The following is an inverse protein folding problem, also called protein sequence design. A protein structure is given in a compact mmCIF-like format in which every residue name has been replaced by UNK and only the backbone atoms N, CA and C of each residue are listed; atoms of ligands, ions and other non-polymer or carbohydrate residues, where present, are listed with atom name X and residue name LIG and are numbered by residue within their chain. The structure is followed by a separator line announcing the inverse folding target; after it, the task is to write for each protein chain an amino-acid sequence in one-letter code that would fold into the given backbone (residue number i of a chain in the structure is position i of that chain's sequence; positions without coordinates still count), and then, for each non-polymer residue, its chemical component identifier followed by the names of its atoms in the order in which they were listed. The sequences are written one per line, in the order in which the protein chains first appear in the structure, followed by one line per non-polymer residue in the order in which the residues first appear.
data_IF_360504801412
#
_entry.id   IF_360504801412
#
_cell.length_a   1.000
_cell.length_b   1.000
_cell.length_c   1.000
_cell.angle_alpha   90.00
_cell.angle_beta   90.00
_cell.angle_gamma   90.00
#
_symmetry.space_group_name_H-M   'P 1'
#
loop_
_entity.id
_entity.type
_entity.pdbx_description
1 polymer ?
#
# COMPACT_ATOMS: atom_id res chain seq x y z
N UNK A 1 -45.26 7.44 19.92
CA UNK A 1 -43.85 7.16 19.39
C UNK A 1 -42.76 7.82 20.28
N UNK A 2 -42.43 7.85 21.18
CA UNK A 2 -41.20 8.82 21.91
C UNK A 2 -40.22 9.55 20.91
N UNK A 3 -40.51 10.83 21.27
CA UNK A 3 -39.33 11.61 19.98
C UNK A 3 -37.57 10.71 20.48
N UNK A 4 -37.69 10.46 21.48
CA UNK A 4 -36.01 10.63 21.97
C UNK A 4 -35.85 9.10 21.78
N UNK A 5 -36.64 8.18 21.44
CA UNK A 5 -36.43 6.87 21.08
C UNK A 5 -36.31 6.62 19.57
N UNK A 6 -36.81 7.54 18.95
CA UNK A 6 -37.32 7.92 17.48
C UNK A 6 -35.58 8.11 17.13
N UNK A 7 -34.91 9.49 17.80
CA UNK A 7 -33.99 10.40 17.57
C UNK A 7 -32.37 9.17 17.67
N UNK A 8 -32.51 8.31 19.12
CA UNK A 8 -31.93 7.57 19.33
C UNK A 8 -31.40 6.11 17.97
N UNK A 9 -32.74 5.71 17.72
CA UNK A 9 -32.66 4.32 16.76
C UNK A 9 -32.19 4.83 15.04
N UNK A 10 -32.69 6.22 14.78
CA UNK A 10 -31.91 6.72 13.54
C UNK A 10 -30.77 6.70 13.62
N UNK A 11 -29.93 7.41 14.70
CA UNK A 11 -28.35 7.77 15.62
C UNK A 11 -27.32 5.83 15.16
N UNK A 12 -28.25 5.47 15.88
CA UNK A 12 -27.77 3.79 15.66
C UNK A 12 -27.92 3.24 13.89
N UNK A 13 -28.79 3.50 13.68
CA UNK A 13 -28.84 2.95 12.57
C UNK A 13 -27.96 3.71 11.46
N UNK A 14 -27.69 5.03 11.57
CA UNK A 14 -26.87 5.84 10.43
C UNK A 14 -25.57 5.36 11.17
N UNK A 15 -25.28 5.17 12.24
CA UNK A 15 -23.87 4.61 12.69
C UNK A 15 -23.55 3.62 12.13
N UNK A 16 -24.45 2.60 11.76
CA UNK A 16 -24.30 1.14 11.70
C UNK A 16 -24.19 1.40 9.76
N UNK A 17 -24.88 2.01 9.29
CA UNK A 17 -24.85 2.48 7.94
C UNK A 17 -22.99 2.76 7.79
N UNK A 18 -22.77 4.08 8.54
CA UNK A 18 -21.23 4.37 8.46
C UNK A 18 -20.35 3.19 8.65
N UNK A 19 -20.59 2.48 9.57
CA UNK A 19 -19.36 1.07 9.34
C UNK A 19 -19.59 0.31 8.44
N UNK A 20 -20.54 -0.07 8.08
CA UNK A 20 -20.87 -0.90 6.71
C UNK A 20 -20.08 -0.10 5.59
N UNK A 21 -20.70 1.37 5.45
CA UNK A 21 -19.71 1.83 4.10
C UNK A 21 -18.38 1.80 4.17
N UNK A 22 -17.69 2.06 5.44
CA UNK A 22 -16.31 2.11 5.43
C UNK A 22 -15.56 0.98 5.87
N UNK A 23 -16.27 -0.46 5.83
CA UNK A 23 -16.27 -1.79 5.39
C UNK A 23 -15.81 -2.19 4.76
N UNK A 24 -17.00 -1.83 3.48
CA UNK A 24 -17.36 -3.01 2.38
C UNK A 24 -17.71 -2.06 0.80
N UNK A 25 -17.57 -0.66 1.43
CA UNK A 25 -17.16 -0.18 -0.11
C UNK A 25 -16.02 0.38 -0.33
N UNK A 26 -15.64 -0.33 -1.75
CA UNK A 26 -14.40 0.24 -2.08
C UNK A 26 -14.21 1.36 -2.79
N UNK A 27 -13.25 1.97 -2.28
CA UNK A 27 -12.97 3.40 -3.21
C UNK A 27 -11.49 3.51 -4.12
N UNK A 28 -11.26 3.58 -5.00
CA UNK A 28 -10.04 3.61 -5.82
C UNK A 28 -10.01 5.34 -5.95
N UNK A 29 -8.53 5.57 -5.09
CA UNK A 29 -7.63 7.14 -5.19
C UNK A 29 -7.01 7.24 -6.12
N UNK A 30 -7.06 8.17 -7.31
CA UNK A 30 -5.85 8.69 -7.83
C UNK A 30 -4.68 9.69 -7.03
N UNK A 31 -3.26 9.12 -7.43
CA UNK A 31 -2.42 10.22 -7.08
C UNK A 31 -1.65 10.38 -8.00
N UNK A 32 -0.70 11.99 -8.23
CA UNK A 32 0.13 11.67 -9.19
C UNK A 32 1.43 11.83 -8.35
N UNK A 33 2.28 11.73 -8.57
CA UNK A 33 3.66 11.78 -8.26
C UNK A 33 4.78 12.12 -9.63
N UNK A 34 5.27 13.68 -8.86
CA UNK A 34 5.87 14.36 -10.10
C UNK A 34 7.33 14.35 -9.83
N UNK A 35 8.21 14.12 -10.59
CA UNK A 35 9.82 14.29 -10.25
C UNK A 35 10.78 14.59 -11.76
N UNK A 36 11.74 15.26 -11.57
CA UNK A 36 12.58 16.22 -12.57
C UNK A 36 13.21 14.98 -13.21
N UNK A 37 13.32 14.02 -12.15
CA UNK A 37 14.62 12.73 -12.78
C UNK A 37 14.04 11.78 -12.63
N UNK A 38 12.74 11.45 -13.20
CA UNK A 38 12.00 10.75 -13.86
C UNK A 38 12.49 10.14 -15.23
N UNK A 39 12.79 8.91 -15.81
CA UNK A 39 13.14 8.58 -17.02
C UNK A 39 11.57 8.74 -17.86
N UNK A 40 12.25 9.64 -19.53
CA UNK A 40 10.99 10.20 -19.98
C UNK A 40 9.88 8.80 -20.41
N UNK A 41 10.28 7.74 -20.43
CA UNK A 41 9.71 6.57 -20.97
C UNK A 41 8.64 5.78 -19.75
N UNK A 42 8.51 6.60 -18.49
CA UNK A 42 8.18 6.37 -17.38
C UNK A 42 7.00 7.56 -17.52
N UNK A 43 7.13 8.52 -18.26
CA UNK A 43 5.89 9.43 -17.81
C UNK A 43 4.62 9.12 -18.11
N UNK A 44 3.59 9.31 -17.84
CA UNK A 44 2.42 8.55 -17.44
C UNK A 44 2.28 6.92 -16.94
N UNK A 45 3.26 6.34 -16.08
CA UNK A 45 3.45 4.82 -15.72
C UNK A 45 2.43 4.99 -14.90
N UNK A 46 1.69 3.82 -14.26
CA UNK A 46 0.26 3.74 -14.14
C UNK A 46 0.78 2.39 -12.45
N UNK A 47 0.84 2.48 -11.60
CA UNK A 47 1.00 1.79 -10.33
C UNK A 47 0.13 1.49 -9.42
N UNK A 48 -0.93 0.34 -9.45
CA UNK A 48 -1.65 -0.20 -9.01
C UNK A 48 -1.63 -0.65 -7.36
N UNK A 49 -1.65 0.10 -5.91
CA UNK A 49 -1.02 -0.44 -4.77
C UNK A 49 -2.18 -1.29 -4.47
N UNK A 50 -1.91 -2.03 -3.47
CA UNK A 50 -3.09 -3.21 -2.97
C UNK A 50 -2.00 -2.99 -1.75
N UNK A 51 -2.77 -3.21 -0.19
CA UNK A 51 -1.94 -3.25 0.89
C UNK A 51 -3.06 -3.40 2.18
N UNK A 52 -2.54 -4.08 3.41
CA UNK A 52 -3.34 -4.31 4.32
C UNK A 52 -5.13 -5.43 4.00
N UNK A 53 -4.44 -6.22 3.12
CA UNK A 53 -5.85 -7.08 2.71
C UNK A 53 -6.77 -7.85 4.30
N UNK A 54 -5.66 -8.43 5.09
CA UNK A 54 -6.14 -9.06 6.40
C UNK A 54 -7.15 -9.52 5.76
N UNK A 55 -6.91 -10.65 4.75
CA UNK A 55 -8.02 -11.48 4.54
C UNK A 55 -9.28 -11.41 4.18
N UNK A 56 -9.72 -10.08 3.55
CA UNK A 56 -10.78 -9.45 3.53
C UNK A 56 -10.83 -9.64 1.97
N UNK A 57 -12.58 -9.95 1.43
CA UNK A 57 -12.58 -10.47 0.17
C UNK A 57 -13.68 -9.07 0.25
N UNK A 58 -13.79 -8.69 -1.49
CA UNK A 58 -14.10 -7.80 -2.03
C UNK A 58 -15.34 -8.50 -3.11
N UNK A 59 -16.34 -9.54 -2.82
CA UNK A 59 -17.11 -10.00 -3.55
C UNK A 59 -16.95 -11.08 -3.99
N UNK A 60 -17.36 -12.12 -4.48
CA UNK A 60 -17.40 -13.80 -4.88
C UNK A 60 -15.92 -13.38 -5.41
N UNK A 61 -14.83 -13.90 -5.03
CA UNK A 61 -13.63 -14.55 -5.23
C UNK A 61 -13.04 -13.00 -5.68
N UNK A 62 -12.92 -11.81 -4.76
CA UNK A 62 -12.37 -10.76 -5.10
C UNK A 62 -12.76 -9.87 -6.42
N UNK A 63 -13.85 -10.51 -6.67
CA UNK A 63 -14.39 -10.06 -8.10
C UNK A 63 -14.81 -8.63 -8.36
N UNK A 64 -14.99 -7.29 -6.98
CA UNK A 64 -14.95 -5.92 -7.26
C UNK A 64 -13.66 -5.57 -7.10
N UNK A 65 -12.53 -5.90 -6.28
CA UNK A 65 -11.33 -5.79 -6.32
C UNK A 65 -10.51 -5.75 -7.54
N UNK A 66 -10.47 -7.42 -8.12
CA UNK A 66 -10.16 -7.19 -9.37
C UNK A 66 -10.01 -6.42 -10.38
N UNK A 67 -12.00 -6.33 -10.54
CA UNK A 67 -12.50 -5.48 -11.60
C UNK A 67 -11.51 -3.92 -11.56
N UNK A 68 -11.73 -3.48 -10.11
CA UNK A 68 -11.04 -2.12 -10.13
C UNK A 68 -9.35 -2.20 -10.05
N UNK A 69 -8.70 -2.97 -9.96
CA UNK A 69 -7.48 -2.99 -10.46
C UNK A 69 -7.30 -3.34 -11.92
N UNK A 70 -8.42 -4.24 -13.02
CA UNK A 70 -8.41 -4.05 -13.88
C UNK A 70 -9.03 -2.81 -14.75
N UNK A 71 -10.02 -2.12 -14.37
CA UNK A 71 -10.08 -0.56 -14.63
C UNK A 71 -9.53 0.43 -14.53
N UNK A 72 -8.70 0.42 -13.36
CA UNK A 72 -7.14 1.22 -13.23
C UNK A 72 -6.56 0.71 -14.32
N UNK A 73 -6.07 -0.31 -15.41
CA UNK A 73 -5.02 -0.10 -16.17
C UNK A 73 -3.84 -0.26 -16.10
N UNK A 74 -3.06 -0.63 -14.86
CA UNK A 74 -1.85 -0.26 -14.57
C UNK A 74 -0.92 -0.97 -15.27
N UNK A 75 0.66 -0.40 -15.44
CA UNK A 75 1.29 -0.93 -15.68
C UNK A 75 2.13 -1.72 -14.73
N UNK A 76 2.28 -1.69 -13.90
CA UNK A 76 2.76 -3.07 -13.00
C UNK A 76 1.39 -2.70 -11.58
N UNK A 77 1.50 -3.49 -10.60
CA UNK A 77 1.05 -3.74 -9.29
C UNK A 77 1.31 -4.21 -8.04
N UNK A 78 1.59 -3.24 -7.43
CA UNK A 78 2.30 -3.25 -6.11
C UNK A 78 1.59 -3.75 -4.96
N UNK A 79 1.91 -4.98 -4.11
CA UNK A 79 1.27 -5.44 -3.49
C UNK A 79 2.45 -5.33 -1.77
N UNK A 80 2.03 -4.18 -1.22
CA UNK A 80 2.67 -3.64 0.36
C UNK A 80 2.96 -4.87 1.43
N UNK A 81 1.99 -5.67 1.53
CA UNK A 81 2.38 -6.83 2.61
C UNK A 81 0.75 -6.50 3.23
N UNK A 82 1.12 -7.05 4.46
CA UNK A 82 -0.21 -7.45 5.01
C UNK A 82 -1.87 -7.95 4.58
N UNK A 83 -1.43 -8.69 3.63
CA UNK A 83 -1.99 -9.87 3.09
C UNK A 83 -2.90 -10.51 3.68
N UNK A 84 -2.14 -10.91 4.95
CA UNK A 84 -3.37 -12.10 6.10
C UNK A 84 -2.84 -11.49 7.72
N UNK A 85 -3.70 -11.61 8.10
CA UNK A 85 -3.57 -11.50 9.40
C UNK A 85 -3.17 -13.21 10.15
N UNK A 86 -4.07 -13.93 9.85
CA UNK A 86 -3.63 -15.50 10.21
C UNK A 86 -3.72 -16.38 8.70
N UNK A 87 -2.66 -17.40 9.19
CA UNK A 87 -2.77 -18.15 8.57
C UNK A 87 -4.29 -18.77 7.40
N UNK A 88 -5.51 -19.19 7.94
CA UNK A 88 -6.86 -19.18 7.71
C UNK A 88 -6.82 -17.89 6.45
N UNK A 89 -6.20 -17.05 6.19
CA UNK A 89 -6.80 -15.89 5.31
C UNK A 89 -5.91 -16.02 4.17
N UNK A 90 -5.16 -17.06 3.78
CA UNK A 90 -3.65 -17.41 2.75
C UNK A 90 -5.19 -17.75 1.82
N UNK A 91 -6.38 -18.26 1.64
CA UNK A 91 -7.27 -18.89 0.80
C UNK A 91 -7.43 -17.12 -0.14
N UNK A 92 -7.89 -16.17 0.62
CA UNK A 92 -8.09 -14.76 0.33
C UNK A 92 -7.30 -14.16 -0.20
N UNK A 93 -6.29 -14.36 -0.10
CA UNK A 93 -5.37 -13.80 -0.94
C UNK A 93 -4.86 -14.20 -2.02
N UNK A 94 -4.59 -16.07 -2.09
CA UNK A 94 -4.81 -16.94 -3.60
C UNK A 94 -5.73 -16.12 -4.59
N UNK A 95 -7.14 -15.86 -3.61
CA UNK A 95 -7.88 -15.93 -4.80
C UNK A 95 -7.63 -14.15 -5.33
N UNK A 96 -7.14 -13.18 -4.78
CA UNK A 96 -6.99 -12.22 -4.99
C UNK A 96 -5.87 -12.39 -6.20
N UNK A 97 -4.82 -13.38 -6.05
CA UNK A 97 -3.84 -13.46 -7.48
C UNK A 97 -4.17 -14.13 -8.42
N UNK A 98 -5.12 -15.14 -8.22
CA UNK A 98 -5.67 -15.65 -9.52
C UNK A 98 -6.13 -14.60 -10.38
N UNK A 99 -7.19 -14.01 -9.77
CA UNK A 99 -8.02 -12.68 -10.54
C UNK A 99 -7.21 -11.72 -10.71
N UNK A 100 -6.04 -11.21 -10.38
CA UNK A 100 -5.40 -10.04 -11.18
C UNK A 100 -4.15 -10.80 -11.84
N UNK A 101 -3.70 -11.92 -11.50
CA UNK A 101 -3.08 -12.50 -12.74
C UNK A 101 -2.68 -12.02 -14.07
N UNK A 102 -2.19 -11.85 -14.53
CA UNK A 102 -1.66 -11.60 -16.34
C UNK A 102 -2.47 -9.79 -16.38
N UNK A 103 -2.85 -9.23 -15.64
CA UNK A 103 -3.52 -7.97 -15.47
C UNK A 103 -2.13 -6.84 -15.47
N UNK A 104 -1.21 -6.70 -15.06
CA UNK A 104 0.12 -6.43 -15.24
C UNK A 104 1.23 -7.50 -14.46
N UNK A 105 2.34 -6.75 -14.49
CA UNK A 105 3.24 -7.34 -13.62
C UNK A 105 3.07 -7.49 -11.94
N UNK A 106 3.36 -7.59 -11.51
CA UNK A 106 2.81 -8.22 -9.84
C UNK A 106 4.18 -7.63 -8.98
N UNK A 107 4.75 -6.88 -8.38
CA UNK A 107 5.67 -6.39 -7.25
C UNK A 107 5.11 -7.08 -5.73
N UNK A 108 5.58 -7.82 -4.72
CA UNK A 108 5.15 -8.12 -3.95
C UNK A 108 6.22 -7.92 -2.59
N UNK A 109 5.98 -7.20 -1.63
CA UNK A 109 6.34 -7.49 -0.47
C UNK A 109 6.00 -8.41 0.96
N UNK A 110 6.64 -8.31 2.01
CA UNK A 110 6.22 -8.73 3.56
C UNK A 110 5.47 -7.39 4.36
N UNK A 111 4.53 -7.61 4.95
CA UNK A 111 4.24 -6.30 6.15
C UNK A 111 4.62 -7.34 7.53
N UNK A 112 4.23 -6.47 8.46
CA UNK A 112 4.43 -7.17 9.69
C UNK A 112 3.81 -8.81 10.23
N UNK A 113 2.39 -8.35 9.58
CA UNK A 113 1.70 -9.97 9.82
C UNK A 113 2.06 -11.01 9.27
N UNK A 114 2.81 -11.25 7.96
CA UNK A 114 2.93 -12.62 7.72
C UNK A 114 4.42 -12.96 8.38
N UNK A 115 4.77 -11.88 9.01
CA UNK A 115 6.38 -12.38 10.24
C UNK A 115 5.41 -12.48 11.45
N UNK A 116 4.41 -11.84 12.14
CA UNK A 116 3.87 -12.22 12.99
C UNK A 116 2.74 -13.89 13.18
N UNK A 117 2.53 -14.09 12.07
CA UNK A 117 1.48 -15.66 11.15
C UNK A 117 2.77 -16.24 11.15
N UNK A 118 4.03 -16.29 11.25
CA UNK A 118 5.42 -17.26 10.67
C UNK A 118 4.73 -17.80 9.42
N UNK A 119 3.96 -17.10 8.27
CA UNK A 119 3.61 -17.68 7.40
C UNK A 119 4.38 -16.99 5.96
N UNK A 120 5.39 -15.99 6.01
CA UNK A 120 6.32 -15.61 5.33
C UNK A 120 6.78 -16.42 3.94
N UNK A 121 7.24 -17.73 4.02
CA UNK A 121 7.94 -18.76 3.49
C UNK A 121 6.16 -19.04 2.23
N UNK A 122 5.19 -19.43 3.06
CA UNK A 122 4.00 -19.60 2.66
C UNK A 122 3.27 -18.17 1.61
N UNK A 123 3.31 -17.30 2.33
CA UNK A 123 3.16 -15.94 1.42
C UNK A 123 4.19 -15.76 -0.26
N UNK A 124 5.41 -16.17 0.04
CA UNK A 124 6.18 -15.72 -0.67
C UNK A 124 5.99 -16.96 -2.17
N UNK A 125 6.10 -18.17 -1.33
CA UNK A 125 5.66 -19.22 -2.52
C UNK A 125 4.31 -18.90 -3.13
N UNK A 126 3.40 -18.74 -2.20
CA UNK A 126 1.66 -18.58 -3.27
C UNK A 126 1.82 -17.21 -4.42
N UNK A 127 2.41 -16.09 -4.18
CA UNK A 127 2.94 -15.25 -4.80
C UNK A 127 4.14 -15.39 -6.02
N UNK A 128 5.21 -15.92 -5.66
CA UNK A 128 5.80 -16.45 -6.80
C UNK A 128 4.89 -17.38 -7.44
N UNK A 129 4.12 -18.33 -7.10
CA UNK A 129 3.26 -19.31 -8.32
C UNK A 129 2.39 -18.89 -9.14
N UNK A 130 2.16 -17.55 -8.76
CA UNK A 130 1.18 -16.88 -9.53
C UNK A 130 2.30 -15.91 -10.40
N UNK A 131 3.39 -15.59 -10.82
CA UNK A 131 4.38 -15.27 -11.48
C UNK A 131 4.71 -13.83 -10.67
N UNK A 132 4.37 -13.81 -9.83
CA UNK A 132 4.47 -12.36 -9.05
C UNK A 132 6.30 -12.05 -8.57
N UNK A 133 6.92 -11.00 -8.80
CA UNK A 133 8.19 -10.76 -8.36
C UNK A 133 8.23 -10.58 -6.67
N UNK A 134 9.06 -11.56 -5.51
CA UNK A 134 8.59 -10.82 -4.56
C UNK A 134 9.94 -10.41 -4.32
N UNK A 135 9.75 -9.60 -3.65
CA UNK A 135 11.47 -8.77 -3.08
C UNK A 135 10.98 -8.40 -1.50
N UNK A 136 12.33 -9.46 -1.01
CA UNK A 136 13.01 -9.14 0.56
C UNK A 136 14.11 -8.80 0.45
N UNK A 137 14.46 -7.75 1.05
CA UNK A 137 15.69 -7.14 0.82
C UNK A 137 16.57 -7.04 -0.35
N UNK A 138 15.71 -7.12 -1.62
CA UNK A 138 16.23 -7.24 -3.01
C UNK A 138 15.70 -5.81 -4.00
N UNK A 139 16.34 -5.93 -5.12
CA UNK A 139 16.06 -4.67 -5.62
C UNK A 139 16.30 -5.36 -7.36
N UNK A 140 15.44 -5.11 -8.50
CA UNK A 140 15.68 -5.53 -9.75
C UNK A 140 15.27 -4.15 -11.00
N UNK A 141 15.71 -4.11 -11.61
CA UNK A 141 15.45 -3.01 -12.42
C UNK A 141 14.24 -3.46 -13.50
N UNK A 142 13.16 -2.27 -13.26
CA UNK A 142 11.97 -2.29 -14.07
C UNK A 142 12.11 -1.49 -15.25
N UNK A 143 11.56 -2.07 -16.77
CA UNK A 143 12.11 -1.51 -18.14
C UNK A 143 10.87 -1.01 -18.45
N UNK A 144 10.55 -0.03 -18.82
CA UNK A 144 9.92 0.73 -20.25
C UNK A 144 10.54 1.46 -21.45
N UNK A 145 10.61 0.51 -22.81
CA UNK A 145 11.18 0.83 -23.75
C UNK A 145 12.47 0.61 -23.20
N UNK A 146 13.13 1.56 -23.63
CA UNK A 146 14.81 1.54 -23.83
C UNK A 146 15.27 2.56 -22.12
N UNK A 147 14.63 2.95 -21.17
CA UNK A 147 14.79 3.43 -20.39
C UNK A 147 14.33 2.55 -18.58
N UNK A 148 15.03 2.72 -17.41
CA UNK A 148 14.79 1.43 -16.62
C UNK A 148 14.41 2.85 -15.52
N UNK A 149 13.42 2.05 -13.70
CA UNK A 149 13.95 2.59 -12.68
C UNK A 149 14.07 1.29 -12.33
N UNK A 150 14.50 1.58 -10.87
CA UNK A 150 14.85 0.09 -9.98
C UNK A 150 13.27 0.04 -8.90
N UNK A 151 13.27 -1.37 -9.14
CA UNK A 151 12.14 -1.77 -7.80
C UNK A 151 12.55 -1.75 -6.93
N UNK A 152 12.55 -1.80 -5.48
CA UNK A 152 13.22 -2.12 -4.31
C UNK A 152 12.50 -2.20 -3.07
N UNK A 153 12.24 -3.69 -3.25
CA UNK A 153 11.80 -4.10 -1.48
C UNK A 153 12.58 -4.17 -0.33
N UNK A 154 12.14 -3.23 0.62
CA UNK A 154 12.61 -3.68 1.85
C UNK A 154 11.73 -4.22 2.90
N UNK A 155 12.57 -5.34 3.79
CA UNK A 155 11.80 -6.18 4.85
C UNK A 155 11.12 -5.21 5.99
N UNK A 156 10.09 -5.87 6.62
CA UNK A 156 9.81 -5.26 8.07
C UNK A 156 10.46 -5.80 9.10
N UNK A 157 10.40 -4.46 9.79
CA UNK A 157 11.44 -4.63 10.79
C UNK A 157 10.94 -5.88 11.61
N UNK A 158 9.79 -6.21 11.71
CA UNK A 158 9.75 -7.87 12.49
C UNK A 158 10.49 -8.85 11.67
N UNK A 159 11.24 -8.68 10.81
CA UNK A 159 11.53 -9.79 10.44
C UNK A 159 13.26 -10.06 11.04
N UNK A 160 14.21 -11.14 10.84
CA UNK A 160 14.78 -11.37 11.62
C UNK A 160 16.42 -10.29 11.84
N UNK A 161 16.47 -10.49 13.40
CA UNK A 161 17.05 -9.71 13.84
C UNK A 161 18.56 -9.29 12.67
N UNK A 162 18.90 -10.27 12.16
CA UNK A 162 20.13 -10.40 11.11
C UNK A 162 19.82 -9.91 9.45
N UNK A 163 18.53 -9.71 9.84
CA UNK A 163 17.94 -8.77 8.15
C UNK A 163 18.81 -7.49 8.02
N UNK A 164 19.15 -7.24 6.72
CA UNK A 164 19.69 -5.74 6.46
C UNK A 164 18.57 -5.01 6.66
N UNK A 165 19.15 -3.87 6.94
CA UNK A 165 18.04 -2.37 7.37
C UNK A 165 17.88 -1.88 6.37
N UNK A 166 16.47 -1.13 6.13
CA UNK A 166 16.20 -0.03 4.99
C UNK A 166 17.59 0.99 4.44
N UNK A 167 18.66 1.64 5.67
CA UNK A 167 19.19 2.29 5.43
C UNK A 167 20.63 1.81 4.19
N UNK A 168 20.70 -0.19 4.86
CA UNK A 168 22.10 -0.82 4.49
C UNK A 168 21.60 -1.16 3.06
N UNK A 169 20.25 -1.29 3.47
CA UNK A 169 19.70 -2.32 1.42
C UNK A 169 19.89 -0.57 0.67
N UNK A 170 19.12 0.21 0.93
CA UNK A 170 19.14 1.55 0.29
C UNK A 170 21.09 2.07 -0.22
N UNK A 171 21.80 1.81 0.61
CA UNK A 171 23.07 2.24 0.38
C UNK A 171 24.08 1.22 -0.49
N UNK A 172 23.64 0.19 -0.22
CA UNK A 172 24.10 -1.30 -1.20
C UNK A 172 23.16 -1.15 -2.89
N UNK A 173 21.95 -1.03 -2.89
CA UNK A 173 21.36 -0.55 -4.21
C UNK A 173 21.89 0.90 -4.83
N UNK A 174 22.26 2.08 -4.06
CA UNK A 174 22.58 2.87 -4.52
C UNK A 174 24.41 2.50 -5.12
N UNK A 175 25.08 1.81 -4.28
CA UNK A 175 26.42 1.64 -4.78
C UNK A 175 26.72 0.71 -5.88
N UNK A 176 25.21 0.06 -6.60
CA UNK A 176 24.87 -0.69 -8.24
C UNK A 176 24.68 0.45 -9.18
N UNK A 177 23.55 1.28 -8.16
CA UNK A 177 22.48 1.80 -9.57
C UNK A 177 21.87 3.74 -8.58
N UNK A 178 23.47 4.03 -8.78
CA UNK A 178 23.65 5.44 -8.31
C UNK A 178 23.17 6.29 -8.81
N UNK A 179 22.55 6.43 -9.57
CA UNK A 179 21.67 7.72 -10.91
C UNK A 179 20.25 7.42 -11.08
N UNK A 180 20.25 6.29 -10.71
CA UNK A 180 18.64 5.61 -11.26
C UNK A 180 17.59 6.24 -10.45
N UNK A 181 15.89 6.02 -11.35
CA UNK A 181 14.87 6.07 -10.53
C UNK A 181 15.24 4.85 -9.39
N UNK A 182 14.56 5.46 -8.09
CA UNK A 182 14.41 4.30 -7.00
C UNK A 182 12.81 4.45 -6.91
N UNK A 183 11.95 3.08 -7.56
CA UNK A 183 10.45 2.61 -6.86
C UNK A 183 10.90 2.00 -5.38
N UNK A 184 10.62 2.48 -4.30
CA UNK A 184 10.83 1.61 -3.10
C UNK A 184 9.42 1.48 -2.49
N UNK A 185 9.26 0.31 -2.06
CA UNK A 185 8.54 -0.51 -1.54
C UNK A 185 8.66 -1.27 -0.13
N UNK A 186 7.74 -0.57 0.42
CA UNK A 186 8.07 -0.73 2.41
C UNK A 186 6.32 -0.77 2.73
N UNK A 187 6.90 -1.35 3.59
CA UNK A 187 5.21 -2.05 4.44
C UNK A 187 4.87 -0.83 5.18
N UNK A 188 5.50 -0.26 5.93
CA UNK A 188 5.32 0.72 7.26
C UNK A 188 5.44 2.48 6.67
N UNK A 189 4.36 2.61 7.35
CA UNK A 189 4.44 4.49 6.74
C UNK A 189 5.36 4.99 7.43
N UNK A 190 6.77 4.72 8.68
CA UNK A 190 7.51 5.28 9.44
C UNK A 190 8.69 5.94 8.73
N UNK A 191 8.56 5.63 7.08
CA UNK A 191 10.26 5.92 6.62
C UNK A 191 10.63 6.85 6.71
N UNK A 192 10.09 7.97 6.46
CA UNK A 192 10.43 9.51 6.42
C UNK A 192 10.89 9.55 7.64
N UNK A 193 10.26 9.47 8.80
CA UNK A 193 10.62 10.03 10.20
C UNK A 193 11.71 8.51 10.56
N UNK A 194 11.41 7.20 10.14
CA UNK A 194 12.51 6.54 10.75
C UNK A 194 14.09 6.45 10.14
N UNK A 195 13.73 6.62 8.74
CA UNK A 195 14.65 6.60 7.82
C UNK A 195 15.23 7.91 7.07
N UNK A 196 15.24 9.45 8.10
CA UNK A 196 15.15 10.82 7.19
C UNK A 196 16.49 10.91 6.21
N UNK A 197 16.21 11.06 4.97
CA UNK A 197 17.40 11.56 4.28
C UNK A 197 17.60 10.40 3.35
N UNK A 198 16.44 8.82 3.39
CA UNK A 198 16.74 7.76 3.07
C UNK A 198 16.88 8.05 1.03
N UNK A 199 17.89 7.54 0.12
CA UNK A 199 18.36 7.83 -0.53
C UNK A 199 17.50 7.16 -1.60
N UNK A 200 16.19 7.25 -1.69
CA UNK A 200 15.16 7.06 -2.67
C UNK A 200 14.33 8.01 -3.30
N UNK A 201 13.44 7.61 -4.48
CA UNK A 201 12.58 9.12 -4.99
C UNK A 201 11.33 8.48 -4.75
N UNK A 202 10.86 7.28 -4.96
CA UNK A 202 9.32 7.22 -4.57
C UNK A 202 8.71 5.84 -3.20
N UNK A 203 8.29 6.26 -2.65
CA UNK A 203 8.13 5.52 -1.22
C UNK A 203 6.56 5.35 -1.21
N UNK A 204 6.45 3.56 -1.76
CA UNK A 204 4.98 3.16 -1.85
C UNK A 204 4.67 2.70 0.21
N UNK A 205 4.05 2.78 0.80
CA UNK A 205 3.11 1.98 1.82
C UNK A 205 2.22 1.80 2.24
N UNK A 206 1.65 1.22 3.26
CA UNK A 206 0.88 0.67 3.64
C UNK A 206 0.09 1.24 5.22
N UNK A 207 -0.27 -0.05 5.99
CA UNK A 207 0.24 0.01 7.18
C UNK A 207 -0.27 0.95 8.69
N UNK A 208 -1.05 1.69 8.13
CA UNK A 208 -1.69 2.99 8.73
C UNK A 208 -2.93 2.58 8.66
N UNK A 209 -3.46 2.03 8.06
CA UNK A 209 -4.83 1.92 8.20
C UNK A 209 -5.82 3.00 7.81
N UNK A 210 -5.29 4.14 7.50
CA UNK A 210 -5.89 5.83 7.31
C UNK A 210 -6.24 6.23 8.76
N UNK A 211 -5.52 5.99 9.63
CA UNK A 211 -5.97 6.01 11.00
C UNK A 211 -7.02 5.30 11.42
N UNK A 212 -7.74 4.15 11.05
CA UNK A 212 -8.83 3.47 11.16
C UNK A 212 -9.89 4.46 11.17
N UNK A 213 -10.40 4.86 12.19
CA UNK A 213 -12.02 6.42 12.43
C UNK A 213 -11.05 7.24 12.22
N UNK A 214 -11.62 7.88 11.19
CA UNK A 214 -11.62 8.92 10.58
C UNK A 214 -12.76 10.45 10.57
N UNK A 215 -11.91 11.51 11.44
CA UNK A 215 -13.09 12.72 11.74
C UNK A 215 -13.15 13.38 10.37
N UNK A 216 -14.39 14.15 9.74
CA UNK A 216 -14.22 15.48 8.72
C UNK A 216 -13.16 16.50 9.46
N UNK A 217 -12.24 16.72 8.44
CA UNK A 217 -11.28 18.05 9.11
C UNK A 217 -10.50 17.67 10.07
N UNK A 218 -10.08 16.80 10.68
CA UNK A 218 -9.13 16.51 11.46
C UNK A 218 -7.77 15.23 10.84
N UNK A 219 -8.68 14.23 10.27
CA UNK A 219 -8.10 13.16 9.88
C UNK A 219 -8.26 12.01 10.56
N UNK A 220 -7.56 11.03 10.33
CA UNK A 220 -7.51 9.63 11.50
C UNK A 220 -7.31 9.63 12.97
N UNK A 221 -7.58 9.34 13.41
CA UNK A 221 -7.65 9.55 15.19
C UNK A 221 -6.52 8.27 15.52
N UNK A 222 -6.56 7.28 15.23
CA UNK A 222 -5.41 6.64 15.76
C UNK A 222 -4.77 5.96 15.18
N UNK A 223 -3.29 6.17 15.11
CA UNK A 223 -1.90 5.14 14.91
C UNK A 223 -2.56 3.71 14.80
N UNK A 224 -1.30 2.88 14.74
CA UNK A 224 -1.11 1.70 14.68
C UNK A 224 -1.15 1.15 15.95
N UNK A 225 -0.73 1.60 16.89
CA UNK A 225 -0.57 1.45 18.22
C UNK A 225 -1.82 1.40 18.98
N UNK A 226 -3.29 2.16 18.39
CA UNK A 226 -4.02 3.55 18.93
C UNK A 226 -3.74 3.93 19.73
N UNK A 227 -3.40 4.84 19.59
CA UNK A 227 -2.29 6.32 20.36
C UNK A 227 -3.20 7.34 19.45
N UNK A 228 -3.76 8.23 19.86
CA UNK A 228 -4.11 9.83 19.15
C UNK A 228 -2.92 10.23 18.20
N UNK A 229 -3.74 10.76 16.78
CA UNK A 229 -2.16 11.45 16.28
C UNK A 229 -2.15 11.00 15.19
N UNK A 230 -2.59 9.87 14.24
CA UNK A 230 -1.68 9.36 13.59
C UNK A 230 -1.01 9.72 12.44
N UNK A 231 0.22 9.74 12.53
CA UNK A 231 0.97 10.81 11.18
C UNK A 231 1.53 9.53 9.98
N UNK A 232 1.38 10.52 9.12
CA UNK A 232 1.51 9.68 7.27
C UNK A 232 0.22 8.61 7.11
N UNK A 233 -1.15 9.29 7.96
CA UNK A 233 -1.84 8.04 8.06
C UNK A 233 -2.98 7.81 6.37
N UNK A 234 -2.28 8.70 5.34
CA UNK A 234 -3.00 8.24 3.87
C UNK A 234 -2.13 9.39 3.37
N UNK A 235 -2.28 9.53 1.82
CA UNK A 235 -2.13 10.36 1.02
C UNK A 235 -0.27 10.78 0.42
N UNK A 236 -0.26 11.76 0.29
CA UNK A 236 0.86 11.72 -0.62
C UNK A 236 1.98 13.12 0.67
N UNK A 237 3.30 12.42 0.98
CA UNK A 237 4.23 13.12 1.74
C UNK A 237 5.47 13.78 1.38
N UNK A 238 6.27 14.74 1.44
CA UNK A 238 7.35 14.50 0.73
C UNK A 238 8.28 15.34 1.42
N UNK A 239 9.47 14.71 1.48
CA UNK A 239 10.76 15.39 2.62
C UNK A 239 11.78 15.29 1.45
N UNK A 240 12.61 16.29 1.17
CA UNK A 240 13.54 16.86 0.20
C UNK A 240 12.97 16.19 -1.11
N UNK A 241 13.97 15.38 -1.72
CA UNK A 241 13.62 14.73 -3.29
C UNK A 241 12.53 13.50 -3.12
N UNK A 242 12.22 12.97 -1.65
CA UNK A 242 11.29 11.57 -1.62
C UNK A 242 9.78 12.09 -1.71
N UNK A 243 9.52 11.37 -2.11
CA UNK A 243 8.18 11.47 -2.15
C UNK A 243 7.17 10.16 -1.58
N UNK A 244 6.44 9.74 -0.50
CA UNK A 244 6.16 9.17 -0.01
C UNK A 244 4.51 9.18 -0.52
N UNK A 245 4.14 7.37 -0.71
CA UNK A 245 2.38 7.64 -0.91
C UNK A 245 1.79 6.50 -0.01
N UNK A 246 1.05 6.71 1.05
CA UNK A 246 0.84 6.10 2.11
C UNK A 246 -0.78 5.61 1.31
N UNK A 247 -1.09 4.17 1.54
CA UNK A 247 -2.70 3.76 1.53
C UNK A 247 -3.37 3.57 2.62
N UNK A 248 -4.86 3.69 2.60
CA UNK A 248 -5.08 3.15 3.99
C UNK A 248 -5.63 1.64 3.99
N UNK A 249 -5.31 0.93 2.97
CA UNK A 249 -5.10 -0.37 2.77
C UNK A 249 -6.77 -0.85 2.58
N UNK A 250 -6.94 -2.14 2.54
CA UNK A 250 -8.09 -3.00 2.28
C UNK A 250 -8.64 -3.52 3.26
N UNK A 251 -8.49 -4.27 4.35
CA UNK A 251 -8.94 -4.77 5.30
C UNK A 251 -8.69 -3.66 6.42
N UNK A 252 -8.72 -4.90 7.51
CA UNK A 252 -8.51 -4.60 9.17
C UNK A 252 -8.04 -5.64 9.96
N UNK A 253 -7.35 -5.25 10.35
CA UNK A 253 -6.52 -6.61 11.52
C UNK A 253 -6.95 -6.70 12.90
N UNK A 254 -7.55 -5.24 13.12
CA UNK A 254 -8.24 -5.03 14.63
C UNK A 254 -9.62 -5.30 14.95
N UNK A 255 -9.94 -5.07 16.10
CA UNK A 255 -11.60 -5.17 16.56
C UNK A 255 -12.04 -3.83 16.07
N UNK A 256 -11.33 -2.67 16.65
CA UNK A 256 -12.27 -1.43 16.27
C UNK A 256 -12.24 -1.60 14.81
N UNK A 257 -13.51 -1.22 14.18
CA UNK A 257 -14.05 -1.29 13.09
C UNK A 257 -13.77 0.07 12.34
N UNK A 258 -14.10 0.11 10.78
CA UNK A 258 -13.41 1.21 10.26
C UNK A 258 -14.14 2.06 10.52
N UNK A 259 -14.45 3.53 10.78
CA UNK A 259 -15.28 4.46 10.75
C UNK A 259 -14.78 5.89 9.68
N UNK A 260 -16.02 6.24 8.77
CA UNK A 260 -15.54 7.29 7.96
C UNK A 260 -13.89 7.24 7.12
N UNK A 261 -13.98 5.94 7.04
CA UNK A 261 -12.58 5.48 6.01
C UNK A 261 -12.67 4.12 5.78
N UNK A 262 -13.03 4.11 4.24
CA UNK A 262 -13.26 3.16 3.31
C UNK A 262 -12.25 2.69 2.92
N UNK A 263 -11.90 1.22 2.39
CA UNK A 263 -10.78 0.35 2.20
C UNK A 263 -10.64 1.01 0.36
N UNK A 264 -9.32 0.94 0.85
CA UNK A 264 -8.76 1.72 -0.52
C UNK A 264 -7.63 0.97 -1.77
N UNK A 265 -8.15 1.08 -3.06
CA UNK A 265 -7.43 0.97 -4.23
C UNK A 265 -6.59 2.09 -4.48
N UNK A 266 -5.25 2.12 -4.28
CA UNK A 266 -4.65 3.19 -4.85
C UNK A 266 -4.20 3.10 -5.86
N UNK A 267 -4.02 4.28 -6.87
CA UNK A 267 -3.22 4.22 -7.91
C UNK A 267 -2.28 5.17 -8.16
N UNK A 268 -1.36 5.14 -8.72
CA UNK A 268 -0.37 6.25 -8.81
C UNK A 268 -0.23 6.45 -10.20
N UNK A 269 0.09 7.44 -10.84
CA UNK A 269 0.82 7.81 -12.04
C UNK A 269 1.60 8.84 -11.65
N UNK A 270 2.88 8.14 -12.39
CA UNK A 270 4.20 8.94 -12.55
C UNK A 270 4.06 9.59 -13.48
N UNK A 271 4.95 11.11 -13.22
CA UNK A 271 4.54 11.94 -14.35
C UNK A 271 6.33 13.06 -14.25
N UNK A 272 6.46 13.68 -15.26
CA UNK A 272 8.00 14.32 -15.11
C UNK A 272 7.20 15.85 -14.74
N UNK A 273 8.04 16.29 -13.92
CA UNK A 273 8.22 17.64 -13.37
C UNK A 273 8.43 18.51 -14.62
N UNK A 274 7.40 18.84 -16.00
CA UNK A 274 8.04 19.78 -16.83
C UNK A 274 7.88 21.67 -16.15
N UNK A 275 9.27 21.77 -15.96
CA UNK A 275 9.70 22.77 -15.25
C UNK A 275 8.97 23.76 -16.86
N UNK A 276 8.38 24.68 -16.68
CA UNK A 276 7.72 26.02 -17.39
C UNK A 276 9.91 26.38 -17.44
N UNK A 277 9.35 26.74 -18.39
CA UNK A 277 11.05 27.83 -19.56
C UNK A 277 10.45 29.01 -19.26
N UNK A 278 10.36 29.39 -18.30
CA UNK A 278 10.35 30.85 -18.03
C UNK A 278 11.35 31.13 -18.75
#
# INVERSE_FOLDING_TARGET
MNRKLTAAAAAVMLTACIVLDSRFTLETTEYSARFDDLPPEFDGFRIAVLSDLHGMSFGKDNSRLVRAVSDAKPDIIAILGDMITYPSDLPAFESLLDGIEGIAPIYCINGNHEWAAHCVDKVRKLALSHGAHFLSNSYEPLYCGSSRIIVCGAEDKNGRADMETPPELAARLRGEYPDDFVLWLYHRNDTLTGFPGLPVDLVLSGHAHGGIVRLPFIGGLLDVHRRLGAEYEKGVYEEGSTVMIVSRGLGNSIVVPRFLNRPELVCVTLSIDSKTSD
#
